data_IF_042431965759
#
_entry.id   IF_042431965759
#
_cell.length_a   1.000
_cell.length_b   1.000
_cell.length_c   1.000
_cell.angle_alpha   90.00
_cell.angle_beta   90.00
_cell.angle_gamma   90.00
#
_symmetry.space_group_name_H-M   'P 1'
#
loop_
_entity.id
_entity.type
_entity.pdbx_description
1 polymer ?
#
# COMPACT_ATOMS: atom_id res chain seq x y z
N UNK A 1 0.15 19.59 -14.47
CA UNK A 1 1.02 19.87 -13.30
C UNK A 1 2.49 19.87 -14.05
N UNK A 2 2.87 21.10 -14.17
CA UNK A 2 4.38 21.63 -14.41
C UNK A 2 5.18 21.47 -13.50
N UNK A 3 5.74 20.33 -13.55
CA UNK A 3 7.70 20.23 -12.84
C UNK A 3 8.85 21.07 -12.97
N UNK A 4 8.64 21.10 -14.09
CA UNK A 4 9.74 21.90 -14.74
C UNK A 4 9.80 23.70 -14.50
N UNK A 5 9.05 24.37 -14.57
CA UNK A 5 9.10 25.57 -13.89
C UNK A 5 8.53 26.09 -12.56
N UNK A 6 8.68 25.27 -11.71
CA UNK A 6 8.36 24.83 -10.08
C UNK A 6 6.62 23.76 -10.33
N UNK A 7 6.38 23.65 -9.40
CA UNK A 7 5.55 22.56 -9.01
C UNK A 7 4.00 23.70 -8.92
N UNK A 8 3.56 23.79 -10.36
CA UNK A 8 2.26 24.54 -10.39
C UNK A 8 1.28 23.70 -11.01
N UNK A 9 0.49 23.67 -10.55
CA UNK A 9 -0.97 23.31 -11.32
C UNK A 9 -1.87 24.49 -12.38
N UNK A 10 -1.85 24.46 -13.29
CA UNK A 10 -2.98 25.03 -14.25
C UNK A 10 -4.04 24.12 -14.60
N UNK A 11 -4.94 25.06 -14.34
CA UNK A 11 -6.55 24.53 -15.04
C UNK A 11 -6.87 23.96 -16.50
N UNK A 12 -6.91 22.65 -16.70
CA UNK A 12 -7.24 22.07 -17.96
C UNK A 12 -8.57 21.27 -18.12
N UNK A 13 -9.13 21.30 -19.10
CA UNK A 13 -10.15 20.36 -19.47
C UNK A 13 -9.66 19.07 -20.49
N UNK A 14 -9.67 17.90 -19.76
CA UNK A 14 -9.17 16.87 -20.67
C UNK A 14 -10.40 16.08 -21.34
N UNK A 15 -11.48 16.81 -21.52
CA UNK A 15 -12.60 16.35 -22.34
C UNK A 15 -13.11 15.25 -22.11
N UNK A 16 -13.05 14.49 -20.85
CA UNK A 16 -13.41 13.15 -20.23
C UNK A 16 -14.49 13.69 -19.77
N UNK A 17 -14.93 14.89 -19.14
CA UNK A 17 -16.20 15.03 -18.83
C UNK A 17 -17.48 14.80 -19.49
N UNK A 18 -17.36 15.05 -21.30
CA UNK A 18 -18.39 13.77 -21.96
C UNK A 18 -18.62 13.10 -22.20
N UNK A 19 -17.63 11.99 -21.65
CA UNK A 19 -17.53 10.52 -21.19
C UNK A 19 -18.02 10.34 -19.97
N UNK A 20 -17.36 10.51 -19.02
CA UNK A 20 -17.60 10.25 -17.91
C UNK A 20 -19.25 11.06 -16.65
N UNK A 21 -19.58 12.00 -17.60
CA UNK A 21 -21.28 12.37 -16.80
C UNK A 21 -22.09 11.52 -17.59
N UNK A 22 -22.16 10.80 -18.81
CA UNK A 22 -23.58 9.77 -18.58
C UNK A 22 -22.92 9.00 -18.27
N UNK A 23 -22.15 8.59 -17.95
CA UNK A 23 -21.73 7.26 -16.41
C UNK A 23 -22.00 7.62 -15.08
N UNK A 24 -22.61 9.24 -14.78
CA UNK A 24 -23.31 9.48 -13.49
C UNK A 24 -21.64 9.43 -12.66
N UNK A 25 -20.81 10.38 -13.47
CA UNK A 25 -19.27 10.57 -12.65
C UNK A 25 -18.94 11.68 -13.34
N UNK A 26 -18.51 13.02 -12.15
CA UNK A 26 -17.70 14.52 -12.88
C UNK A 26 -16.40 14.55 -12.09
N UNK A 27 -15.53 15.12 -12.89
CA UNK A 27 -14.19 15.28 -12.61
C UNK A 27 -14.46 16.52 -12.28
N UNK A 28 -14.52 17.30 -10.95
CA UNK A 28 -14.00 18.64 -10.63
C UNK A 28 -13.17 19.35 -10.45
N UNK A 29 -12.98 20.80 -10.75
CA UNK A 29 -11.80 21.57 -10.96
C UNK A 29 -10.88 21.70 -9.50
N UNK A 30 -9.88 21.92 -9.76
CA UNK A 30 -9.04 21.97 -8.69
C UNK A 30 -8.12 20.85 -8.38
N UNK A 31 -7.10 20.86 -6.96
CA UNK A 31 -6.85 20.15 -6.38
C UNK A 31 -6.89 19.98 -4.76
N UNK A 32 -7.12 19.07 -4.59
CA UNK A 32 -7.72 18.81 -3.09
C UNK A 32 -6.37 18.46 -2.49
N UNK A 33 -6.20 19.37 -1.34
CA UNK A 33 -5.26 19.48 -0.11
C UNK A 33 -5.77 18.87 0.76
N UNK A 34 -5.39 18.09 1.95
CA UNK A 34 -5.72 17.20 3.01
C UNK A 34 -4.75 17.59 4.21
N UNK A 35 -5.51 17.44 5.07
CA UNK A 35 -4.18 17.41 6.90
C UNK A 35 -3.67 15.96 6.76
N UNK A 36 -4.32 15.20 6.24
CA UNK A 36 -3.44 13.51 6.28
C UNK A 36 -3.06 13.85 4.84
N UNK A 37 -1.86 13.68 4.84
CA UNK A 37 -0.70 13.85 3.61
C UNK A 37 0.75 13.62 4.11
N UNK A 38 1.07 13.37 3.03
CA UNK A 38 2.24 12.87 2.99
C UNK A 38 3.36 14.26 3.67
N UNK A 39 4.62 14.17 3.10
CA UNK A 39 5.78 14.45 3.75
C UNK A 39 6.77 15.38 2.52
N UNK A 40 6.97 16.37 2.18
CA UNK A 40 7.82 16.86 1.09
C UNK A 40 9.23 17.45 1.78
N UNK A 41 10.19 17.44 0.96
CA UNK A 41 11.74 17.88 1.36
C UNK A 41 11.60 19.65 1.33
N UNK A 42 11.96 20.33 2.25
CA UNK A 42 12.01 21.56 1.98
C UNK A 42 13.52 22.44 2.65
N UNK A 43 13.79 22.68 1.95
CA UNK A 43 15.39 23.55 2.42
C UNK A 43 14.84 24.41 3.35
N UNK A 44 15.11 24.07 4.62
CA UNK A 44 14.64 25.73 5.33
C UNK A 44 16.30 26.47 5.40
N UNK A 45 16.05 27.40 6.56
CA UNK A 45 17.15 28.41 6.92
C UNK A 45 18.47 27.74 7.03
N UNK A 46 20.03 28.41 6.32
CA UNK A 46 20.79 27.47 6.42
C UNK A 46 21.00 26.14 5.73
N UNK A 47 19.99 25.69 4.91
CA UNK A 47 20.48 24.73 3.49
C UNK A 47 20.15 23.21 4.35
N UNK A 48 19.84 23.40 5.16
CA UNK A 48 19.46 22.35 5.96
C UNK A 48 17.80 21.57 5.41
N UNK A 49 17.57 20.17 4.90
CA UNK A 49 16.24 19.40 4.39
C UNK A 49 16.15 19.26 5.67
N UNK A 50 14.38 19.43 5.75
CA UNK A 50 13.31 19.02 6.87
C UNK A 50 12.54 18.76 5.59
N UNK A 51 11.70 17.27 6.37
CA UNK A 51 10.50 16.92 5.56
C UNK A 51 9.03 17.58 6.42
N UNK A 52 8.39 18.51 5.39
CA UNK A 52 6.94 19.13 6.01
C UNK A 52 6.30 18.44 5.40
N UNK A 53 4.82 18.76 6.27
CA UNK A 53 3.62 18.09 5.82
C UNK A 53 3.16 18.82 4.30
N UNK A 54 2.73 18.31 3.39
CA UNK A 54 2.81 18.48 2.04
C UNK A 54 1.06 18.18 1.70
N UNK A 55 0.39 19.17 2.01
CA UNK A 55 -1.48 18.67 2.20
C UNK A 55 -1.86 18.37 0.67
N UNK A 56 -1.48 18.98 -0.63
CA UNK A 56 -1.43 18.44 -1.52
C UNK A 56 -1.24 16.90 -2.39
N UNK A 57 -0.57 16.43 -1.43
CA UNK A 57 -0.44 14.90 -1.44
C UNK A 57 -1.28 13.90 -0.09
N UNK A 58 -2.32 13.86 -0.25
CA UNK A 58 -3.37 13.26 0.21
C UNK A 58 -3.03 11.82 0.56
N UNK A 59 -3.00 11.37 2.00
CA UNK A 59 -2.77 10.02 1.75
C UNK A 59 -4.32 9.23 2.32
N UNK A 60 -4.32 8.33 1.48
CA UNK A 60 -5.74 7.97 1.48
C UNK A 60 -5.97 6.34 2.65
N UNK A 61 -6.37 6.60 2.99
CA UNK A 61 -6.80 4.88 4.24
C UNK A 61 -7.91 4.05 4.00
N UNK A 62 -8.03 3.44 3.89
CA UNK A 62 -8.94 2.30 3.42
C UNK A 62 -9.28 1.48 4.54
N UNK A 63 -10.57 1.35 4.68
CA UNK A 63 -11.43 0.35 5.74
C UNK A 63 -11.15 -1.09 4.63
N UNK A 64 -12.37 -1.77 6.01
CA UNK A 64 -12.67 -3.30 5.31
C UNK A 64 -13.36 -3.63 4.03
N UNK A 65 -14.34 -2.71 3.98
CA UNK A 65 -15.46 -2.57 2.96
C UNK A 65 -14.31 -2.37 1.80
N UNK A 66 -13.77 -1.04 1.67
CA UNK A 66 -13.20 -0.81 0.87
C UNK A 66 -11.80 -1.67 0.45
N UNK A 67 -11.46 -1.86 1.19
CA UNK A 67 -10.51 -3.06 1.08
C UNK A 67 -11.08 -4.24 0.40
N UNK A 68 -12.19 -4.41 0.56
CA UNK A 68 -13.06 -5.73 -0.12
C UNK A 68 -12.67 -5.49 -1.71
N UNK A 69 -12.80 -4.44 -2.05
CA UNK A 69 -12.85 -3.96 -3.48
C UNK A 69 -11.44 -4.83 -4.51
N UNK A 70 -11.64 -5.43 -5.19
CA UNK A 70 -10.65 -5.93 -5.88
C UNK A 70 -9.20 -5.20 -6.26
N UNK A 71 -9.77 -3.80 -7.13
CA UNK A 71 -8.74 -2.87 -7.32
C UNK A 71 -8.04 -2.04 -6.00
N UNK A 72 -8.57 -2.48 -4.61
CA UNK A 72 -7.94 -2.12 -3.21
C UNK A 72 -7.76 -2.41 -2.09
N UNK A 73 -7.52 -4.13 -2.64
CA UNK A 73 -7.23 -5.79 -1.94
C UNK A 73 -5.95 -5.46 -1.18
N UNK A 74 -5.56 -5.98 0.11
CA UNK A 74 -4.69 -5.28 0.84
C UNK A 74 -3.57 -4.33 0.71
N UNK A 75 -4.20 -3.51 0.29
CA UNK A 75 -3.93 -1.59 1.12
C UNK A 75 -4.79 -1.21 2.02
N UNK A 76 -4.03 -0.75 2.86
CA UNK A 76 -4.05 -0.03 3.86
C UNK A 76 -3.97 1.40 4.16
N UNK A 77 -3.38 2.00 3.06
CA UNK A 77 -3.24 2.82 2.42
C UNK A 77 -1.92 3.62 0.94
N UNK A 78 -2.55 4.63 0.61
CA UNK A 78 -1.91 5.31 -0.66
C UNK A 78 -1.78 6.68 -0.72
N UNK A 79 -0.51 6.92 -1.07
CA UNK A 79 -0.32 7.97 -1.43
C UNK A 79 -1.04 8.80 -2.73
N UNK A 80 -1.55 9.85 -2.57
CA UNK A 80 -2.86 10.24 -4.09
C UNK A 80 -2.41 11.36 -4.12
N UNK A 81 -0.91 11.89 -4.58
CA UNK A 81 -0.64 13.43 -5.02
C UNK A 81 -1.30 13.70 -6.17
N UNK A 82 -1.53 15.48 -6.13
CA UNK A 82 -2.00 16.48 -6.51
C UNK A 82 -3.33 15.81 -7.73
N UNK A 83 -4.46 15.60 -6.64
CA UNK A 83 -5.73 14.56 -7.35
C UNK A 83 -6.49 15.75 -7.09
N UNK A 84 -7.53 15.58 -8.32
CA UNK A 84 -8.95 16.32 -8.71
C UNK A 84 -9.50 15.79 -7.59
N UNK A 85 -10.85 16.52 -7.03
CA UNK A 85 -12.15 15.75 -6.66
C UNK A 85 -13.44 15.36 -7.47
N UNK A 86 -13.78 13.89 -7.65
CA UNK A 86 -14.70 13.44 -8.52
C UNK A 86 -15.92 13.58 -7.54
N UNK A 87 -17.17 13.70 -8.24
CA UNK A 87 -18.24 14.12 -8.31
C UNK A 87 -19.25 12.93 -8.83
N UNK A 88 -19.62 12.23 -7.66
CA UNK A 88 -21.13 10.64 -8.26
C UNK A 88 -23.05 11.98 -9.00
N UNK A 89 -22.97 11.61 -9.75
CA UNK A 89 -24.11 11.80 -10.14
C UNK A 89 -25.01 10.31 -10.36
N UNK A 90 -26.58 11.01 -10.63
CA UNK A 90 -27.47 9.82 -11.02
C UNK A 90 -26.68 9.10 -12.01
N UNK A 91 -26.38 7.75 -12.44
CA UNK A 91 -25.60 6.33 -13.00
C UNK A 91 -27.40 6.30 -13.86
N UNK A 92 -26.68 6.14 -14.93
CA UNK A 92 -28.41 5.07 -15.81
C UNK A 92 -28.56 3.83 -15.36
N UNK A 93 -29.86 3.13 -15.66
CA UNK A 93 -29.76 1.85 -15.55
C UNK A 93 -29.14 0.78 -16.24
N UNK A 94 -28.74 0.19 -14.92
CA UNK A 94 -27.94 -0.93 -15.49
C UNK A 94 -26.32 -1.02 -14.80
N UNK A 95 -26.08 0.43 -15.05
CA UNK A 95 -24.77 0.98 -14.21
C UNK A 95 -24.48 1.21 -12.71
N UNK A 96 -23.60 0.30 -12.10
CA UNK A 96 -22.93 0.66 -10.82
C UNK A 96 -21.98 1.61 -10.29
N UNK A 97 -22.05 3.04 -10.02
CA UNK A 97 -21.14 3.82 -9.66
C UNK A 97 -20.79 3.61 -7.80
N UNK A 98 -19.51 2.79 -7.54
CA UNK A 98 -18.85 2.90 -5.95
C UNK A 98 -18.26 3.53 -5.96
N UNK A 99 -18.01 4.16 -5.21
CA UNK A 99 -16.65 5.08 -4.08
C UNK A 99 -16.02 4.23 -3.50
N UNK A 100 -14.56 4.54 -4.42
CA UNK A 100 -13.28 3.58 -4.20
C UNK A 100 -12.82 3.88 -2.44
N UNK A 101 -12.20 5.50 -2.91
CA UNK A 101 -11.85 6.31 -1.81
C UNK A 101 -12.33 7.77 -1.88
N UNK A 102 -11.96 8.31 -0.50
CA UNK A 102 -12.05 9.63 -0.21
C UNK A 102 -11.23 9.79 0.48
N UNK A 103 -11.15 11.25 0.55
CA UNK A 103 -10.17 12.35 0.92
C UNK A 103 -10.37 12.09 2.62
N UNK A 104 -10.12 12.62 3.76
CA UNK A 104 -10.41 12.98 4.51
C UNK A 104 -11.22 14.06 4.87
N UNK A 105 -11.80 14.17 6.15
CA UNK A 105 -13.05 14.93 6.60
C UNK A 105 -12.41 16.58 6.60
N UNK A 106 -10.64 16.42 7.21
CA UNK A 106 -10.17 17.83 6.61
C UNK A 106 -9.15 18.55 5.67
N UNK A 107 -10.14 17.74 4.50
CA UNK A 107 -10.06 18.16 3.41
C UNK A 107 -10.51 19.03 2.84
N UNK A 108 -9.77 20.46 1.61
CA UNK A 108 -10.11 21.14 1.49
C UNK A 108 -9.40 21.81 -0.27
N UNK A 109 -10.68 22.65 -1.11
CA UNK A 109 -9.84 22.37 -2.23
C UNK A 109 -9.46 23.39 -2.36
N UNK A 110 -7.85 23.87 -2.87
CA UNK A 110 -7.41 23.95 -4.21
C UNK A 110 -7.71 25.00 -5.18
N UNK A 111 -8.16 26.03 -5.31
CA UNK A 111 -9.04 26.72 -6.84
C UNK A 111 -7.39 28.05 -6.97
N UNK A 112 -7.64 28.33 -8.42
CA UNK A 112 -7.22 29.18 -9.03
C UNK A 112 -6.66 28.95 -10.03
N UNK A 113 -6.21 29.98 -11.27
CA UNK A 113 -5.90 29.92 -12.72
C UNK A 113 -4.36 29.38 -12.55
N UNK A 114 -3.28 30.18 -11.49
CA UNK A 114 -2.25 29.25 -11.25
C UNK A 114 -2.02 28.54 -9.76
N UNK A 115 -1.97 27.14 -9.52
CA UNK A 115 -2.26 27.10 -8.11
C UNK A 115 -0.70 26.40 -7.72
N UNK A 116 -0.25 27.07 -6.84
CA UNK A 116 1.21 26.74 -6.41
C UNK A 116 1.44 25.59 -5.12
N UNK A 117 1.69 24.36 -5.94
CA UNK A 117 1.93 23.19 -5.24
C UNK A 117 3.39 22.97 -4.90
N UNK A 118 4.41 24.05 -4.57
CA UNK A 118 5.65 23.54 -3.94
C UNK A 118 5.52 23.39 -2.47
N UNK A 119 6.57 22.54 -2.23
CA UNK A 119 6.60 22.54 -0.12
C UNK A 119 6.58 24.14 -0.04
N UNK A 120 6.53 24.57 1.07
CA UNK A 120 6.50 25.72 1.57
C UNK A 120 6.38 25.49 3.40
N UNK A 121 5.95 26.50 3.96
CA UNK A 121 5.69 26.66 5.36
C UNK A 121 4.56 25.98 5.92
N UNK A 122 4.65 24.89 6.56
CA UNK A 122 3.08 24.51 6.94
C UNK A 122 2.17 25.78 7.55
N UNK A 123 2.46 26.91 7.88
CA UNK A 123 1.48 27.69 8.21
C UNK A 123 1.36 28.66 7.26
N UNK A 124 1.60 28.80 6.12
CA UNK A 124 1.32 29.42 4.26
C UNK A 124 0.40 28.61 4.10
N UNK A 125 -0.48 27.26 4.10
CA UNK A 125 -1.10 26.50 3.87
C UNK A 125 -2.87 26.88 4.56
N UNK A 126 -3.44 27.41 3.51
CA UNK A 126 -4.96 28.10 4.03
C UNK A 126 -5.90 27.04 3.31
N UNK A 127 -7.18 26.85 4.35
CA UNK A 127 -8.38 26.25 3.87
C UNK A 127 -8.78 27.41 2.56
N UNK A 128 -8.65 27.49 1.34
CA UNK A 128 -9.52 28.61 0.67
C UNK A 128 -10.23 28.01 -0.42
N UNK A 129 -10.93 27.15 -0.14
CA UNK A 129 -11.77 26.41 -0.79
C UNK A 129 -12.78 25.66 0.20
N UNK A 130 -14.00 24.95 -0.78
CA UNK A 130 -14.79 24.37 -0.33
C UNK A 130 -14.18 23.31 0.60
N UNK A 131 -14.70 22.71 1.97
CA UNK A 131 -14.13 21.33 3.49
C UNK A 131 -14.75 20.20 2.41
N UNK A 132 -14.16 19.23 2.33
CA UNK A 132 -14.66 17.59 1.87
C UNK A 132 -15.43 16.93 2.81
N UNK A 133 -15.31 15.77 3.08
CA UNK A 133 -14.39 14.92 2.09
C UNK A 133 -14.67 15.12 0.81
N UNK A 134 -13.94 14.49 -0.02
CA UNK A 134 -14.37 14.68 -1.79
C UNK A 134 -13.69 13.00 -2.14
N UNK A 135 -14.88 12.53 -3.30
CA UNK A 135 -14.32 11.21 -3.64
C UNK A 135 -13.15 11.45 -4.89
N UNK A 136 -12.21 10.40 -4.24
CA UNK A 136 -11.07 10.50 -4.89
C UNK A 136 -10.57 9.33 -6.28
N UNK A 137 -11.40 8.25 -5.99
CA UNK A 137 -11.46 6.83 -6.65
C UNK A 137 -12.89 6.39 -6.95
N UNK A 138 -12.93 6.26 -7.81
CA UNK A 138 -14.36 5.37 -8.47
C UNK A 138 -14.42 4.76 -9.20
N UNK A 139 -15.18 3.11 -8.90
CA UNK A 139 -15.70 2.09 -10.36
C UNK A 139 -16.88 2.25 -10.76
N UNK A 140 -17.05 1.79 -11.94
CA UNK A 140 -18.01 1.76 -12.31
C UNK A 140 -17.77 0.23 -12.97
N UNK A 141 -19.21 -0.23 -13.61
CA UNK A 141 -19.22 -1.43 -13.62
C UNK A 141 -20.97 -1.89 -14.35
N UNK A 142 -20.81 -2.43 -15.49
CA UNK A 142 -22.45 -2.34 -15.87
C UNK A 142 -22.57 -2.33 -17.83
N UNK A 143 -23.50 -2.00 -17.73
CA UNK A 143 -23.96 -1.68 -19.39
C UNK A 143 -23.72 -0.11 -20.15
N UNK A 144 -22.57 -0.06 -20.61
CA UNK A 144 -22.10 1.48 -20.22
C UNK A 144 -22.89 2.02 -21.64
N UNK A 145 -23.86 3.05 -21.47
CA UNK A 145 -24.09 3.88 -22.82
C UNK A 145 -23.03 4.57 -23.64
N UNK A 146 -22.98 4.12 -24.90
CA UNK A 146 -21.70 5.31 -25.53
C UNK A 146 -22.23 6.82 -25.84
N UNK A 147 -20.99 7.90 -25.13
CA UNK A 147 -20.90 8.89 -25.40
C UNK A 147 -21.07 9.63 -26.35
N UNK A 148 -20.85 8.92 -27.75
CA UNK A 148 -20.54 9.16 -29.28
C UNK A 148 -21.36 8.48 -29.95
N UNK A 149 -22.14 7.94 -29.11
CA UNK A 149 -23.50 7.01 -30.27
C UNK A 149 -24.12 7.82 -31.25
N UNK A 150 -23.85 9.32 -31.37
CA UNK A 150 -24.30 10.16 -32.50
C UNK A 150 -23.32 10.95 -32.96
N UNK A 151 -22.21 10.59 -33.50
CA UNK A 151 -21.25 11.17 -34.35
C UNK A 151 -22.11 11.43 -36.03
N UNK A 152 -22.02 12.74 -35.78
CA UNK A 152 -22.58 13.46 -37.34
C UNK A 152 -21.65 13.08 -38.18
N UNK A 153 -20.97 12.13 -38.08
CA UNK A 153 -19.90 11.45 -39.38
C UNK A 153 -20.38 11.09 -40.33
N UNK A 154 -21.01 11.23 -42.12
CA UNK A 154 -21.50 10.32 -42.59
C UNK A 154 -20.67 9.06 -42.64
N UNK A 155 -21.32 8.21 -42.43
CA UNK A 155 -20.93 7.10 -43.63
C UNK A 155 -20.52 6.12 -41.95
N UNK A 156 -20.71 6.22 -41.19
CA UNK A 156 -20.58 5.12 -39.58
C UNK A 156 -21.83 4.75 -38.73
N UNK A 157 -22.64 3.98 -39.28
CA UNK A 157 -23.51 3.38 -39.01
C UNK A 157 -23.29 2.32 -37.59
N UNK A 158 -22.03 1.83 -37.99
CA UNK A 158 -21.86 1.23 -36.89
C UNK A 158 -21.43 1.02 -35.43
N UNK A 159 -21.49 2.28 -34.59
CA UNK A 159 -21.01 2.45 -33.60
C UNK A 159 -22.22 1.76 -32.76
N UNK A 160 -21.83 0.73 -31.56
CA UNK A 160 -22.91 0.51 -30.59
C UNK A 160 -23.00 1.57 -29.56
N UNK A 161 -25.09 1.72 -29.28
CA UNK A 161 -25.52 2.87 -28.60
C UNK A 161 -24.79 2.02 -27.17
N UNK A 162 -24.79 1.23 -26.48
CA UNK A 162 -24.19 0.89 -25.61
C UNK A 162 -23.05 -0.61 -25.75
N UNK A 163 -22.49 -0.77 -24.72
CA UNK A 163 -21.46 -1.72 -24.43
C UNK A 163 -22.25 -3.26 -24.91
N UNK A 164 -21.45 -4.06 -25.38
CA UNK A 164 -22.38 -5.01 -25.65
C UNK A 164 -22.74 -6.39 -24.19
N UNK A 165 -20.98 -6.21 -23.94
CA UNK A 165 -21.22 -6.76 -22.45
C UNK A 165 -20.79 -5.74 -21.22
N UNK A 166 -20.54 -6.47 -19.70
CA UNK A 166 -20.32 -5.52 -18.86
C UNK A 166 -18.65 -5.12 -18.83
N UNK A 167 -18.80 -3.75 -18.99
CA UNK A 167 -17.31 -3.06 -18.80
C UNK A 167 -17.23 -2.93 -17.58
N UNK A 168 -15.94 -2.58 -17.43
CA UNK A 168 -15.55 -2.25 -16.21
C UNK A 168 -14.90 -0.81 -15.94
N UNK A 169 -14.71 0.66 -15.81
CA UNK A 169 -14.01 1.32 -15.44
C UNK A 169 -13.69 2.08 -14.15
N UNK A 170 -12.47 2.11 -14.46
CA UNK A 170 -11.76 3.06 -13.22
C UNK A 170 -11.55 4.46 -13.53
N UNK A 171 -11.52 5.20 -12.43
CA UNK A 171 -11.96 6.73 -12.48
C UNK A 171 -10.94 7.17 -11.27
N UNK A 172 -9.65 7.72 -11.50
CA UNK A 172 -9.02 8.72 -10.48
C UNK A 172 -8.88 10.01 -10.73
N UNK A 173 -8.81 10.98 -9.88
CA UNK A 173 -8.72 12.28 -9.79
C UNK A 173 -7.09 12.39 -10.39
N UNK A 174 -6.42 11.84 -9.91
CA UNK A 174 -5.15 11.85 -10.72
C UNK A 174 -4.25 11.11 -11.42
N UNK A 175 -3.61 11.02 -12.20
CA UNK A 175 -2.97 9.84 -12.89
C UNK A 175 -1.35 9.33 -12.54
N UNK A 176 -1.15 10.76 -11.56
CA UNK A 176 0.74 10.73 -10.74
C UNK A 176 0.71 9.00 -10.31
N UNK A 177 -0.36 8.68 -9.59
CA UNK A 177 -0.24 7.16 -9.24
C UNK A 177 0.45 6.30 -9.54
N UNK A 178 0.66 6.41 -11.07
CA UNK A 178 0.92 5.53 -12.39
C UNK A 178 2.40 5.69 -13.02
N UNK A 179 3.05 6.85 -12.27
CA UNK A 179 4.20 7.74 -12.80
C UNK A 179 5.48 7.03 -12.03
N UNK A 180 6.56 6.96 -12.76
CA UNK A 180 7.83 6.14 -12.31
C UNK A 180 8.04 6.96 -10.74
N UNK A 181 7.77 8.41 -10.71
CA UNK A 181 8.44 9.10 -9.64
C UNK A 181 7.72 8.37 -8.33
N UNK A 182 6.31 7.89 -8.64
CA UNK A 182 5.79 7.18 -7.99
C UNK A 182 5.81 5.58 -7.65
N UNK A 183 6.50 5.07 -8.34
CA UNK A 183 7.03 3.73 -7.72
C UNK A 183 8.16 3.85 -7.42
N UNK A 184 8.56 2.71 -6.50
CA UNK A 184 9.60 2.38 -5.06
C UNK A 184 11.00 2.42 -6.15
N UNK A 185 11.66 3.98 -5.60
CA UNK A 185 12.92 4.03 -6.02
C UNK A 185 14.12 3.30 -4.79
N UNK A 186 14.39 2.07 -5.50
CA UNK A 186 15.54 1.31 -4.93
C UNK A 186 16.66 2.13 -3.80
N UNK A 187 15.94 1.91 -2.89
CA UNK A 187 17.17 2.91 -2.01
C UNK A 187 18.50 1.77 -1.49
N UNK A 188 19.62 2.58 -2.59
CA UNK A 188 20.39 2.18 -2.57
C UNK A 188 21.30 0.76 -2.89
N UNK A 189 22.89 0.26 -3.51
CA UNK A 189 22.84 -0.44 -3.64
C UNK A 189 22.79 -1.65 -2.82
N UNK A 190 21.50 -2.85 -3.04
CA UNK A 190 21.23 -3.93 -2.02
C UNK A 190 20.17 -3.51 -1.53
N UNK A 191 19.34 -2.55 -1.76
CA UNK A 191 18.34 -2.18 -0.64
C UNK A 191 16.78 -3.04 -1.21
N UNK A 192 16.17 -3.68 -1.02
CA UNK A 192 14.86 -4.75 -1.42
C UNK A 192 14.15 -3.76 -2.23
N UNK A 193 13.83 -3.62 -3.34
CA UNK A 193 12.55 -2.87 -3.82
C UNK A 193 11.29 -3.28 -3.24
N UNK A 194 10.94 -2.84 -2.14
CA UNK A 194 9.58 -2.93 -1.26
C UNK A 194 8.55 -1.77 -2.08
N UNK A 195 7.54 -3.25 -2.69
CA UNK A 195 6.23 -2.61 -3.33
C UNK A 195 5.88 -1.64 -2.73
N UNK A 196 6.22 -0.27 -3.47
CA UNK A 196 4.90 0.66 -2.82
C UNK A 196 3.72 0.81 -2.87
N UNK A 197 2.70 1.07 -1.74
CA UNK A 197 1.28 0.74 -2.29
C UNK A 197 0.36 1.74 -3.17
N UNK A 198 0.97 2.45 -4.08
CA UNK A 198 1.28 3.61 -5.15
C UNK A 198 1.09 2.09 -6.15
N UNK A 199 2.19 1.32 -6.61
CA UNK A 199 2.31 0.21 -7.42
C UNK A 199 1.28 -0.99 -7.29
N UNK A 200 1.28 -1.26 -6.05
CA UNK A 200 0.17 -2.09 -5.87
C UNK A 200 -1.10 -1.50 -5.75
N UNK A 201 -1.25 -0.80 -5.93
CA UNK A 201 -2.48 0.03 -6.49
C UNK A 201 -2.71 0.02 -8.12
N UNK A 202 -1.66 -0.19 -8.61
CA UNK A 202 -1.96 0.39 -10.33
C UNK A 202 -1.92 -1.30 -10.41
N UNK A 203 -1.05 -2.49 -9.91
CA UNK A 203 -1.26 -3.70 -10.59
C UNK A 203 -2.67 -4.06 -10.08
N UNK A 204 -3.24 -3.68 -9.41
CA UNK A 204 -4.62 -4.28 -8.55
C UNK A 204 -5.38 -3.87 -9.69
N UNK A 205 -5.49 -2.89 -10.26
CA UNK A 205 -6.97 -1.94 -11.07
C UNK A 205 -6.42 -2.29 -12.29
N UNK A 206 -4.94 -2.89 -12.70
CA UNK A 206 -4.94 -3.41 -14.13
C UNK A 206 -5.62 -4.92 -14.25
N UNK A 207 -5.19 -5.47 -13.20
CA UNK A 207 -5.74 -6.96 -12.89
C UNK A 207 -7.35 -6.88 -12.88
N UNK A 208 -7.94 -6.42 -12.05
CA UNK A 208 -9.51 -5.94 -11.93
C UNK A 208 -10.25 -5.15 -13.50
N UNK A 209 -9.68 -4.42 -14.45
CA UNK A 209 -9.85 -4.12 -15.58
C UNK A 209 -9.76 -5.15 -16.78
N UNK A 210 -8.88 -6.08 -16.65
CA UNK A 210 -8.65 -7.25 -17.27
C UNK A 210 -9.75 -8.53 -17.02
N UNK A 211 -10.35 -8.04 -16.25
CA UNK A 211 -11.47 -8.87 -15.90
C UNK A 211 -10.83 -10.41 -15.02
N UNK A 212 -9.58 -10.11 -14.77
CA UNK A 212 -8.40 -11.35 -13.92
C UNK A 212 -8.56 -11.11 -12.38
N UNK A 213 -9.98 -11.17 -11.70
CA UNK A 213 -10.19 -11.04 -10.57
C UNK A 213 -9.73 -12.11 -9.58
N UNK A 214 -9.76 -13.61 -10.46
CA UNK A 214 -9.09 -14.80 -9.85
C UNK A 214 -7.35 -14.83 -9.92
N UNK A 215 -6.87 -13.73 -10.63
CA UNK A 215 -5.77 -14.03 -10.56
C UNK A 215 -5.06 -13.33 -9.31
N UNK A 216 -5.89 -11.93 -8.79
CA UNK A 216 -5.28 -11.31 -8.11
C UNK A 216 -5.92 -12.39 -6.61
N UNK A 217 -6.75 -12.90 -6.28
CA UNK A 217 -6.80 -14.20 -5.56
C UNK A 217 -5.57 -15.24 -5.25
N UNK A 218 -4.94 -15.40 -6.18
CA UNK A 218 -3.50 -15.81 -6.15
C UNK A 218 -2.50 -15.41 -5.95
N UNK A 219 -2.24 -14.41 -6.38
CA UNK A 219 -1.25 -13.32 -5.89
C UNK A 219 -1.25 -13.23 -4.59
N UNK A 220 -2.22 -12.89 -3.69
CA UNK A 220 -2.42 -12.69 -2.43
C UNK A 220 -1.95 -14.01 -1.41
N UNK A 221 -2.02 -15.13 -2.24
CA UNK A 221 -1.63 -16.37 -1.58
C UNK A 221 0.17 -16.57 -1.08
N UNK A 222 0.73 -15.74 -2.43
CA UNK A 222 2.28 -15.98 -2.39
C UNK A 222 3.70 -15.08 -1.81
N UNK A 223 2.64 -13.60 -1.00
CA UNK A 223 3.85 -12.72 -0.44
C UNK A 223 2.58 -11.87 0.89
N UNK A 224 2.98 -12.83 1.97
CA UNK A 224 3.05 -12.54 3.18
C UNK A 224 3.85 -13.82 3.65
N UNK A 225 5.29 -13.56 4.01
CA UNK A 225 5.36 -14.04 4.70
C UNK A 225 4.74 -13.44 6.41
N UNK A 226 4.70 -14.45 6.92
CA UNK A 226 4.42 -14.38 8.20
C UNK A 226 5.17 -13.33 8.48
N UNK A 227 5.02 -12.14 9.72
CA UNK A 227 6.57 -11.52 10.21
C UNK A 227 7.29 -12.65 10.93
N UNK A 228 8.88 -12.96 10.71
CA UNK A 228 9.22 -13.75 11.51
C UNK A 228 9.13 -13.17 13.23
N UNK A 229 8.35 -13.49 13.86
CA UNK A 229 8.00 -13.59 15.18
C UNK A 229 9.27 -13.58 15.77
N UNK A 230 9.87 -12.02 16.51
CA UNK A 230 11.49 -12.45 17.18
C UNK A 230 10.57 -12.24 18.09
N UNK A 231 11.58 -13.60 18.78
CA UNK A 231 11.30 -14.02 20.36
C UNK A 231 11.33 -13.05 21.41
N UNK A 232 10.35 -12.95 22.35
CA UNK A 232 10.17 -11.93 23.31
C UNK A 232 11.51 -11.62 23.74
N UNK A 233 12.19 -12.43 24.28
CA UNK A 233 13.75 -12.21 24.90
C UNK A 233 14.28 -11.52 24.10
N UNK A 234 14.47 -11.90 22.90
CA UNK A 234 15.26 -11.10 21.74
C UNK A 234 14.92 -9.68 21.40
N UNK A 235 13.49 -9.39 21.39
CA UNK A 235 12.95 -8.26 21.50
C UNK A 235 13.18 -7.29 22.58
N UNK A 236 13.11 -7.47 23.82
CA UNK A 236 13.38 -7.13 25.16
C UNK A 236 14.91 -6.55 25.31
N UNK A 237 15.54 -7.76 25.17
CA UNK A 237 17.26 -7.46 24.48
C UNK A 237 17.51 -6.60 23.80
N UNK A 238 17.01 -6.47 22.58
CA UNK A 238 17.32 -5.06 21.15
C UNK A 238 16.92 -3.71 21.96
N UNK A 239 15.42 -4.22 22.59
CA UNK A 239 15.00 -2.71 23.29
C UNK A 239 15.99 -1.82 23.91
N UNK A 240 16.33 -2.74 24.81
CA UNK A 240 17.67 -2.38 26.56
C UNK A 240 18.60 -1.71 25.31
N UNK A 241 19.51 -2.21 24.40
CA UNK A 241 20.67 -1.73 23.78
C UNK A 241 20.21 -0.70 23.07
N UNK A 242 19.24 -0.76 22.37
CA UNK A 242 18.82 0.40 21.73
C UNK A 242 18.33 1.64 22.24
N UNK A 243 17.91 1.62 23.33
CA UNK A 243 17.80 2.20 25.04
C UNK A 243 19.20 3.07 25.46
N UNK A 244 20.12 2.17 25.99
CA UNK A 244 20.88 2.17 26.36
C UNK A 244 22.10 2.84 25.47
N UNK A 245 21.99 2.40 23.88
CA UNK A 245 23.00 3.79 23.10
C UNK A 245 22.73 4.73 22.98
N UNK A 246 21.02 4.62 22.98
CA UNK A 246 20.83 6.49 22.74
C UNK A 246 21.18 6.94 24.09
N UNK A 247 20.99 6.41 25.54
CA UNK A 247 21.37 7.22 26.97
C UNK A 247 22.76 7.53 26.44
N UNK A 248 24.00 6.67 25.97
CA UNK A 248 25.12 6.86 25.81
C UNK A 248 25.60 8.07 24.58
N UNK A 249 24.91 8.02 23.85
CA UNK A 249 25.09 9.07 22.81
C UNK A 249 24.68 10.49 23.48
N UNK A 250 23.60 10.22 24.15
CA UNK A 250 22.48 11.64 24.78
C UNK A 250 23.79 12.15 25.75
N UNK A 251 24.49 11.14 26.38
CA UNK A 251 25.68 11.95 27.81
C UNK A 251 26.83 12.44 26.91
N UNK A 252 27.39 11.63 26.08
CA UNK A 252 28.38 11.70 25.12
C UNK A 252 28.56 13.54 24.58
N UNK A 253 27.37 13.53 24.08
CA UNK A 253 26.99 15.32 23.72
C UNK A 253 26.88 15.94 25.12
N UNK A 254 26.39 16.09 25.71
CA UNK A 254 26.52 17.02 27.18
C UNK A 254 27.66 16.62 27.76
N UNK A 255 28.54 16.38 27.16
CA UNK A 255 30.23 16.18 27.69
C UNK A 255 30.12 15.17 29.17
N UNK A 256 29.42 14.55 29.59
CA UNK A 256 29.21 13.73 31.02
C UNK A 256 29.59 12.30 30.26
N UNK A 257 31.14 11.60 30.92
CA UNK A 257 31.90 11.28 30.27
C UNK A 257 31.39 9.40 31.11
N UNK A 258 31.17 9.97 32.59
CA UNK A 258 30.97 8.75 33.48
C UNK A 258 29.61 8.23 32.48
N UNK A 259 28.53 8.86 32.70
CA UNK A 259 27.62 8.36 32.33
C UNK A 259 27.53 7.51 30.58
N UNK A 260 27.95 8.00 29.47
CA UNK A 260 28.09 7.87 28.57
C UNK A 260 28.93 5.92 28.47
N UNK A 261 29.79 6.43 29.09
CA UNK A 261 30.50 4.93 29.74
C UNK A 261 29.88 3.74 30.11
N UNK A 262 28.67 3.99 31.58
CA UNK A 262 27.76 3.56 32.06
C UNK A 262 26.91 2.58 30.89
N UNK A 263 26.70 3.72 30.04
CA UNK A 263 25.27 3.34 29.31
C UNK A 263 26.10 2.64 27.86
N UNK A 264 27.35 2.85 27.61
CA UNK A 264 27.71 1.52 26.68
C UNK A 264 28.30 0.45 27.05
N UNK A 265 28.39 0.16 28.28
CA UNK A 265 28.55 -1.34 29.19
C UNK A 265 27.04 -1.66 29.48
N UNK A 266 26.15 -1.25 29.48
CA UNK A 266 24.51 -1.62 29.53
C UNK A 266 24.03 -2.16 28.05
N UNK A 267 24.72 -1.70 27.10
CA UNK A 267 24.39 -1.96 25.39
C UNK A 267 24.71 -2.75 25.58
N UNK A 268 26.52 -3.34 25.90
CA UNK A 268 27.48 -4.41 25.47
C UNK A 268 26.53 -5.63 26.74
N UNK A 269 26.08 -5.44 28.05
CA UNK A 269 25.62 -6.74 28.26
C UNK A 269 24.19 -7.00 27.68
N UNK A 270 23.63 -6.00 27.07
CA UNK A 270 22.09 -6.17 25.71
C UNK A 270 22.22 -7.17 24.94
N UNK A 271 23.53 -6.32 24.13
CA UNK A 271 24.05 -6.94 23.11
C UNK A 271 24.45 -8.64 23.41
N UNK A 272 25.11 -9.29 24.65
CA UNK A 272 25.09 -10.45 24.89
C UNK A 272 24.03 -10.84 25.22
N UNK A 273 22.84 -10.34 26.24
CA UNK A 273 21.65 -11.35 26.40
C UNK A 273 20.67 -11.88 24.90
N UNK A 274 21.05 -10.54 24.21
CA UNK A 274 20.67 -11.19 22.93
C UNK A 274 20.93 -11.99 22.22
N UNK A 275 22.36 -12.71 21.91
CA UNK A 275 23.26 -13.25 21.00
C UNK A 275 22.53 -14.43 21.86
N UNK A 276 22.42 -14.50 23.53
CA UNK A 276 22.14 -16.22 23.56
C UNK A 276 20.98 -16.26 23.39
N UNK A 277 19.80 -15.44 23.60
CA UNK A 277 18.64 -15.60 23.66
C UNK A 277 18.49 -16.11 21.75
N UNK A 278 18.64 -15.42 21.18
CA UNK A 278 18.94 -15.93 19.29
C UNK A 278 19.75 -17.62 19.50
N UNK A 279 20.71 -17.45 20.24
CA UNK A 279 21.47 -19.44 20.45
C UNK A 279 20.73 -20.12 20.79
N UNK A 280 19.88 -19.56 21.86
CA UNK A 280 18.79 -20.61 22.59
C UNK A 280 17.53 -21.12 21.68
N UNK A 281 16.95 -20.14 21.24
CA UNK A 281 16.28 -20.03 20.22
C UNK A 281 15.98 -20.94 19.07
N UNK A 282 18.12 -20.78 18.24
CA UNK A 282 18.12 -21.37 17.36
C UNK A 282 17.94 -23.34 17.44
N UNK A 283 18.74 -23.41 18.94
CA UNK A 283 19.28 -24.45 19.40
C UNK A 283 17.36 -25.77 19.58
N UNK A 284 16.34 -24.99 20.21
CA UNK A 284 14.99 -25.30 19.83
C UNK A 284 14.33 -25.39 18.60
N UNK A 285 14.84 -24.31 17.63
CA UNK A 285 14.55 -24.83 15.92
C UNK A 285 15.52 -25.68 15.50
N UNK A 286 16.19 -26.13 15.83
CA UNK A 286 17.09 -27.19 15.13
C UNK A 286 16.72 -28.29 15.78
N UNK A 287 16.21 -28.53 16.95
CA UNK A 287 15.78 -30.18 17.79
C UNK A 287 14.18 -30.14 16.90
N UNK A 288 13.27 -28.98 16.71
CA UNK A 288 11.86 -29.18 16.57
C UNK A 288 12.63 -29.79 14.34
N UNK A 289 13.03 -29.34 14.02
CA UNK A 289 13.82 -29.45 12.37
C UNK A 289 13.86 -30.97 12.37
N UNK A 290 15.24 -31.59 13.18
CA UNK A 290 15.67 -32.79 13.71
C UNK A 290 14.50 -33.67 13.46
N UNK A 291 13.76 -33.51 15.10
CA UNK A 291 12.79 -34.21 15.41
C UNK A 291 11.66 -34.38 14.34
N UNK A 292 11.01 -33.20 13.18
CA UNK A 292 10.08 -33.63 12.32
C UNK A 292 10.59 -34.61 11.21
N UNK A 293 12.23 -33.65 11.06
CA UNK A 293 12.90 -34.46 10.07
C UNK A 293 13.23 -35.96 10.11
N UNK A 294 13.45 -36.64 10.96
CA UNK A 294 13.72 -37.93 10.96
C UNK A 294 12.45 -39.01 11.86
N UNK A 295 12.02 -37.93 12.81
CA UNK A 295 11.44 -39.00 13.67
C UNK A 295 9.96 -39.44 13.17
N UNK A 296 8.99 -38.38 12.47
CA UNK A 296 8.05 -39.06 11.64
C UNK A 296 8.01 -39.81 10.35
N UNK A 297 9.13 -40.10 9.67
CA UNK A 297 9.60 -41.01 8.91
C UNK A 297 9.99 -42.30 9.89
N UNK A 298 10.44 -42.11 10.89
CA UNK A 298 10.83 -43.16 11.77
C UNK A 298 9.96 -43.71 12.28
N UNK A 299 8.59 -43.67 12.51
CA UNK A 299 7.20 -43.89 12.85
C UNK A 299 6.63 -44.33 12.44
N UNK A 300 6.38 -43.98 11.09
CA UNK A 300 5.84 -44.96 9.94
C UNK A 300 6.53 -45.91 9.24
N UNK A 301 8.05 -46.31 9.25
CA UNK A 301 9.18 -47.47 9.40
C UNK A 301 8.91 -48.24 10.30
N UNK A 302 8.79 -47.92 11.74
CA UNK A 302 8.46 -48.45 12.39
C UNK A 302 6.98 -48.97 12.73
N UNK A 303 6.16 -48.61 12.39
CA UNK A 303 4.81 -49.05 12.41
C UNK A 303 4.55 -50.24 11.01
N UNK A 304 5.04 -49.80 10.27
CA UNK A 304 5.31 -50.66 8.91
C UNK A 304 5.57 -51.74 9.08
N UNK A 305 6.71 -51.89 9.75
CA UNK A 305 7.56 -53.16 10.15
C UNK A 305 6.52 -53.73 11.34
N UNK A 306 6.14 -53.37 12.53
CA UNK A 306 4.97 -53.87 13.38
C UNK A 306 4.02 -54.64 12.33
N UNK A 307 3.31 -53.53 11.72
CA UNK A 307 2.15 -54.59 10.99
C UNK A 307 2.36 -55.59 9.84
N UNK A 308 3.56 -55.75 9.42
CA UNK A 308 4.55 -56.77 8.59
C UNK A 308 4.97 -57.98 9.45
N UNK A 309 4.96 -57.85 10.53
CA UNK A 309 5.44 -59.29 11.80
C UNK A 309 4.58 -59.68 11.87
N UNK A 310 3.24 -59.07 12.42
CA UNK A 310 2.17 -59.02 12.54
C UNK A 310 1.05 -60.20 11.39
N UNK A 311 1.12 -59.58 10.45
CA UNK A 311 1.01 -60.33 9.43
C UNK A 311 1.04 -61.78 9.15
N UNK A 312 3.19 -61.95 8.99
CA UNK A 312 3.99 -62.98 9.10
C UNK A 312 3.29 -63.77 10.29
N UNK A 313 2.98 -63.39 11.94
CA UNK A 313 3.07 -64.15 12.42
C UNK A 313 1.25 -64.89 11.96
N UNK A 314 0.71 -64.13 11.86
CA UNK A 314 -0.90 -64.76 11.43
C UNK A 314 -0.94 -65.56 10.41
N UNK A 315 -0.19 -65.85 9.18
CA UNK A 315 0.16 -66.64 8.33
C UNK A 315 0.71 -68.12 8.91
N UNK A 316 1.53 -67.94 10.35
CA UNK A 316 2.04 -69.17 10.17
C UNK A 316 0.61 -70.62 11.39
N UNK A 317 -0.02 -69.51 11.84
CA UNK A 317 -1.50 -69.91 12.32
C UNK A 317 -2.36 -70.50 11.49
N UNK A 318 -2.71 -70.68 10.47
CA UNK A 318 -3.49 -70.71 9.47
C UNK A 318 -3.16 -72.27 8.98
N UNK A 319 -3.91 -73.26 10.03
CA UNK A 319 -4.05 -74.87 9.47
C UNK A 319 -4.98 -75.19 8.21
N UNK A 320 -4.34 -75.65 7.42
CA UNK A 320 -5.20 -76.06 6.25
C UNK A 320 -6.17 -77.18 6.79
#
# INVERSE_FOLDING_TARGET
>A
INLEQGMTADPMDSGLGKLLSPWGVKVGQGVVADAQCGRAPMRAQFGLQVAVPHPPVPVLSFDKEQSSHPALFRLDSVHFPFTAPLETTSAPEGVKVTTLATSSENSWLLTGSAIDLAPKDPREWHQSGPAGPFPLMVAIEGTLPSAFAASEAPGDDTTPAASTKTARVFVAGSSFFLRDEALPQQQGAGGECQMTSNLALALNTVDWLTQDSDLIAIRAKNVEDPPIEVPEDVRVAEEEARNAAGEAIAAAQQGDQATAEKSAEKQEDALERRKEALGAWEAKKAAYRWGNMLGIPALFGLFGFLRWRMRQSRRRNIQL
#
